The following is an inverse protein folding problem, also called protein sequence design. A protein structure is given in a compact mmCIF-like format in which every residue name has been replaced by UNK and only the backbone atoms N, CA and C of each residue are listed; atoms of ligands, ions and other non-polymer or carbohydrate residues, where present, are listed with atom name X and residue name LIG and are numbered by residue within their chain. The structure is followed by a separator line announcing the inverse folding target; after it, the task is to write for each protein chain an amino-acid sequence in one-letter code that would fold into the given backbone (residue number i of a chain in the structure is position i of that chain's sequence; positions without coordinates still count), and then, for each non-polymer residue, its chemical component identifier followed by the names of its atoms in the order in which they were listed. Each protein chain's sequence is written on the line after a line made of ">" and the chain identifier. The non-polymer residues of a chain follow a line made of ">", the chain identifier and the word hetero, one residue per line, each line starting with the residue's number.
data_IF_559523589029
#
_entry.id   IF_559523589029
#
_cell.length_a   1.000
_cell.length_b   1.000
_cell.length_c   1.000
_cell.angle_alpha   90.00
_cell.angle_beta   90.00
_cell.angle_gamma   90.00
#
_symmetry.space_group_name_H-M   'P 1'
#
loop_
_entity.id
_entity.type
_entity.pdbx_description
1 polymer ?
#
# COMPACT_ATOMS: atom_id res chain seq x y z
N UNK A 1 31.18 41.05 67.75
CA UNK A 1 29.75 40.80 67.45
C UNK A 1 29.40 39.80 66.58
N UNK A 2 28.62 38.61 66.95
CA UNK A 2 28.02 37.42 66.37
C UNK A 2 27.58 37.39 65.09
N UNK A 3 27.67 35.82 64.56
CA UNK A 3 27.76 34.91 65.06
C UNK A 3 28.02 33.58 64.42
N UNK A 4 28.64 32.46 63.77
CA UNK A 4 28.78 31.17 64.33
C UNK A 4 27.12 30.61 63.18
N UNK A 5 27.57 29.34 62.87
CA UNK A 5 26.21 28.28 61.97
C UNK A 5 27.17 27.59 61.12
N UNK A 6 27.98 26.67 61.28
CA UNK A 6 27.21 24.99 61.13
C UNK A 6 26.15 24.82 59.78
N UNK A 7 26.60 24.01 59.40
CA UNK A 7 26.11 22.49 59.04
C UNK A 7 25.11 22.14 57.90
N UNK A 8 26.01 20.93 57.85
CA UNK A 8 24.54 20.05 56.89
C UNK A 8 25.05 19.77 55.80
N UNK A 9 25.75 18.55 54.82
CA UNK A 9 25.49 17.61 54.02
C UNK A 9 23.76 17.38 54.47
N UNK A 10 22.97 17.39 53.25
CA UNK A 10 22.64 16.42 52.74
C UNK A 10 22.07 16.05 51.83
N UNK A 11 22.53 14.27 51.15
CA UNK A 11 22.61 13.32 50.25
C UNK A 11 20.78 13.36 50.31
N UNK A 12 20.24 13.22 49.31
CA UNK A 12 18.87 13.28 48.84
C UNK A 12 18.50 11.83 47.92
N UNK A 13 18.36 10.85 47.90
CA UNK A 13 18.42 9.74 47.20
C UNK A 13 16.91 9.99 46.30
N UNK A 14 17.20 9.56 45.09
CA UNK A 14 16.43 9.40 44.12
C UNK A 14 15.62 8.21 44.35
N UNK A 15 14.73 8.55 44.84
CA UNK A 15 13.61 7.03 45.14
C UNK A 15 13.16 6.74 43.69
N UNK A 16 13.63 5.49 43.02
CA UNK A 16 13.32 4.86 41.71
C UNK A 16 11.72 3.83 42.27
N UNK A 17 10.59 4.27 42.20
CA UNK A 17 9.61 3.85 41.44
C UNK A 17 9.63 3.34 40.88
N UNK A 18 9.92 2.00 40.67
CA UNK A 18 9.39 0.86 40.03
C UNK A 18 7.87 0.65 39.56
N UNK A 19 7.26 0.65 38.21
CA UNK A 19 5.71 0.52 38.15
C UNK A 19 6.37 -0.06 36.89
N UNK A 20 6.05 -1.73 37.32
CA UNK A 20 5.77 -3.26 36.61
C UNK A 20 4.06 -3.13 35.99
N UNK A 21 4.10 -3.03 34.60
CA UNK A 21 2.72 -3.42 34.74
C UNK A 21 2.47 -5.12 34.38
N UNK A 22 1.59 -5.90 34.61
CA UNK A 22 1.23 -6.78 35.11
C UNK A 22 1.20 -7.53 33.66
N UNK A 23 1.81 -8.81 33.41
CA UNK A 23 1.21 -9.50 32.43
C UNK A 23 -0.39 -10.21 32.15
N UNK A 24 -0.74 -9.43 31.20
CA UNK A 24 -1.89 -9.64 30.65
C UNK A 24 -1.77 -11.16 29.27
N UNK A 25 -2.00 -12.33 29.79
CA UNK A 25 -2.11 -13.61 28.91
C UNK A 25 -2.88 -12.90 27.57
N UNK A 26 -2.54 -12.52 26.28
CA UNK A 26 -3.18 -12.94 25.08
C UNK A 26 -3.17 -14.32 24.30
N UNK A 27 -4.80 -14.60 24.42
CA UNK A 27 -5.34 -15.21 24.13
C UNK A 27 -5.18 -16.08 22.42
N UNK A 28 -4.47 -16.66 22.19
CA UNK A 28 -4.47 -17.32 20.63
C UNK A 28 -6.03 -17.63 20.27
N UNK A 29 -6.34 -17.13 18.93
CA UNK A 29 -7.53 -17.92 17.95
C UNK A 29 -6.75 -18.63 16.87
N UNK A 30 -6.86 -20.04 17.10
CA UNK A 30 -6.14 -20.54 16.32
C UNK A 30 -7.19 -21.18 14.74
N UNK A 31 -6.50 -21.27 13.98
CA UNK A 31 -6.68 -21.68 12.44
C UNK A 31 -6.97 -23.18 12.86
N UNK A 32 -8.37 -23.59 12.10
CA UNK A 32 -9.06 -24.95 11.89
C UNK A 32 -8.31 -25.39 10.30
N UNK A 33 -7.81 -26.32 10.34
CA UNK A 33 -7.63 -27.29 9.67
C UNK A 33 -8.24 -28.68 9.77
N UNK A 34 -9.32 -28.96 8.68
CA UNK A 34 -9.94 -30.53 8.98
C UNK A 34 -9.13 -31.31 8.07
N UNK A 35 -8.54 -32.41 8.32
CA UNK A 35 -7.72 -33.35 8.03
C UNK A 35 -8.96 -34.75 7.53
N UNK A 36 -8.59 -35.35 6.87
CA UNK A 36 -8.97 -36.55 6.17
C UNK A 36 -9.10 -37.71 6.85
N UNK A 37 -10.38 -38.33 6.94
CA UNK A 37 -10.02 -39.84 7.62
C UNK A 37 -10.69 -41.22 6.45
N UNK A 38 -9.75 -42.23 6.55
CA UNK A 38 -10.10 -43.22 5.85
C UNK A 38 -10.01 -44.50 7.11
N UNK A 39 -11.24 -45.20 6.38
CA UNK A 39 -11.24 -46.62 6.97
C UNK A 39 -11.95 -47.63 5.76
N UNK A 40 -11.63 -48.40 5.58
CA UNK A 40 -12.04 -49.61 5.16
C UNK A 40 -12.28 -50.66 5.99
N UNK A 41 -12.41 -52.35 5.43
CA UNK A 41 -13.03 -52.92 4.50
C UNK A 41 -13.78 -54.11 4.28
N UNK A 42 -14.28 -54.83 3.57
CA UNK A 42 -15.38 -55.61 3.89
C UNK A 42 -16.07 -56.65 3.00
N UNK A 43 -15.73 -57.69 1.81
CA UNK A 43 -15.64 -58.71 1.09
C UNK A 43 -17.25 -59.03 0.14
N UNK A 44 -16.95 -59.96 -0.82
CA UNK A 44 -17.31 -59.77 -2.17
C UNK A 44 -18.53 -61.25 -2.03
N UNK A 45 -19.30 -61.75 -3.01
CA UNK A 45 -19.43 -61.20 -4.20
C UNK A 45 -20.55 -61.42 -4.84
N UNK A 46 -21.85 -61.30 -5.46
CA UNK A 46 -23.21 -61.46 -5.95
C UNK A 46 -23.26 -61.48 -7.44
N UNK A 47 -23.34 -62.40 -8.68
CA UNK A 47 -23.67 -62.39 -9.76
C UNK A 47 -24.80 -62.46 -9.97
N UNK A 48 -24.92 -61.20 -11.44
CA UNK A 48 -26.40 -61.02 -11.60
C UNK A 48 -26.09 -60.02 -12.81
N UNK A 49 -27.12 -60.20 -14.12
CA UNK A 49 -26.05 -59.88 -14.84
C UNK A 49 -26.78 -58.28 -15.96
N UNK A 50 -26.01 -58.20 -17.15
CA UNK A 50 -26.77 -57.51 -17.98
C UNK A 50 -26.36 -56.15 -18.20
N UNK A 51 -25.05 -55.71 -17.98
CA UNK A 51 -24.55 -54.00 -18.20
C UNK A 51 -24.68 -54.08 -19.48
N UNK A 52 -25.49 -53.21 -19.93
CA UNK A 52 -25.63 -53.12 -21.56
C UNK A 52 -25.22 -51.38 -21.50
N UNK A 53 -23.74 -51.05 -22.14
CA UNK A 53 -22.87 -50.36 -22.47
C UNK A 53 -23.85 -48.95 -22.73
N UNK A 54 -23.73 -48.09 -21.63
CA UNK A 54 -24.32 -46.66 -22.01
C UNK A 54 -23.34 -46.02 -23.00
N UNK A 55 -24.32 -45.60 -24.42
CA UNK A 55 -22.66 -45.03 -25.25
C UNK A 55 -23.02 -44.03 -24.25
N UNK A 56 -21.25 -43.01 -24.06
CA UNK A 56 -21.09 -42.05 -23.71
C UNK A 56 -21.43 -40.92 -24.67
N UNK A 57 -22.12 -40.34 -24.37
CA UNK A 57 -22.82 -39.16 -25.21
C UNK A 57 -21.43 -38.18 -25.18
N UNK A 58 -20.83 -37.86 -26.13
CA UNK A 58 -19.74 -36.91 -26.33
C UNK A 58 -19.99 -35.68 -25.37
N UNK A 59 -18.97 -35.23 -24.43
CA UNK A 59 -19.29 -34.27 -23.81
C UNK A 59 -19.37 -32.63 -24.59
N UNK A 60 -20.11 -31.92 -24.83
CA UNK A 60 -19.99 -30.93 -25.53
C UNK A 60 -19.22 -29.92 -25.05
N UNK A 61 -17.93 -29.80 -26.70
CA UNK A 61 -17.07 -29.12 -26.68
C UNK A 61 -17.24 -27.95 -26.02
N UNK A 62 -17.11 -27.38 -24.90
CA UNK A 62 -17.09 -25.57 -24.08
C UNK A 62 -16.82 -25.09 -25.04
N UNK A 63 -17.40 -24.42 -25.65
CA UNK A 63 -17.78 -23.05 -26.57
C UNK A 63 -16.87 -22.00 -25.72
N UNK A 64 -15.10 -21.99 -26.61
CA UNK A 64 -14.35 -21.26 -25.93
C UNK A 64 -14.84 -19.79 -25.68
N UNK A 65 -15.17 -19.41 -24.28
CA UNK A 65 -15.48 -17.94 -24.34
C UNK A 65 -14.87 -16.80 -25.44
N UNK A 66 -15.59 -16.32 -25.75
CA UNK A 66 -15.14 -14.81 -26.68
C UNK A 66 -14.33 -14.36 -26.16
N UNK A 67 -12.81 -13.83 -27.35
CA UNK A 67 -11.82 -13.29 -26.53
C UNK A 67 -12.46 -11.72 -26.07
N UNK A 68 -11.57 -11.90 -24.98
CA UNK A 68 -11.62 -10.18 -24.14
C UNK A 68 -11.21 -9.44 -24.59
N UNK A 69 -11.80 -8.52 -25.30
CA UNK A 69 -11.14 -7.19 -26.00
C UNK A 69 -10.70 -5.89 -24.62
N UNK A 70 -9.40 -5.97 -24.57
CA UNK A 70 -8.85 -4.86 -24.04
C UNK A 70 -8.26 -3.82 -24.40
N UNK A 71 -9.50 -2.36 -24.01
CA UNK A 71 -8.82 -0.95 -24.41
C UNK A 71 -7.26 -0.81 -24.39
N UNK A 72 -6.95 0.26 -25.41
CA UNK A 72 -5.24 0.72 -25.18
C UNK A 72 -5.64 1.47 -23.78
N UNK A 73 -4.31 1.82 -23.26
CA UNK A 73 -4.48 2.35 -22.23
C UNK A 73 -4.50 4.23 -22.57
N UNK A 74 -5.03 5.07 -22.15
CA UNK A 74 -4.80 6.47 -22.04
C UNK A 74 -3.45 7.21 -22.42
N UNK A 75 -3.59 7.43 -23.59
CA UNK A 75 -2.01 8.17 -24.21
C UNK A 75 -2.64 9.91 -24.19
N UNK A 76 -2.70 10.66 -23.09
CA UNK A 76 -1.84 11.73 -22.95
C UNK A 76 -1.07 12.48 -24.25
N UNK A 77 -1.09 13.69 -24.90
CA UNK A 77 -0.18 14.70 -25.52
C UNK A 77 0.87 14.93 -24.17
N UNK A 78 2.02 15.47 -24.47
CA UNK A 78 2.64 15.91 -23.70
C UNK A 78 1.66 17.53 -23.33
N UNK A 79 1.37 18.43 -24.03
CA UNK A 79 0.32 19.28 -23.55
C UNK A 79 -0.69 19.28 -23.08
N UNK A 80 -1.49 17.75 -23.20
CA UNK A 80 -2.83 18.06 -22.25
C UNK A 80 -1.98 17.20 -21.13
N UNK A 81 -1.01 16.25 -21.17
CA UNK A 81 -0.54 15.99 -19.89
C UNK A 81 0.01 17.02 -18.63
N UNK A 82 0.22 17.87 -19.50
CA UNK A 82 1.09 19.42 -18.32
C UNK A 82 -0.57 20.14 -17.94
N UNK A 83 -1.36 19.99 -18.53
CA UNK A 83 -2.38 20.90 -18.89
C UNK A 83 -3.66 19.86 -17.31
N UNK A 84 -4.03 18.81 -18.21
CA UNK A 84 -3.81 18.04 -17.00
C UNK A 84 -3.76 17.64 -14.88
N UNK A 85 -2.33 17.55 -15.19
CA UNK A 85 -1.49 18.07 -14.06
C UNK A 85 -1.86 19.19 -13.21
N UNK A 86 -1.89 20.25 -14.17
CA UNK A 86 -1.91 21.70 -13.35
C UNK A 86 -3.65 21.67 -13.27
N UNK A 87 -4.57 20.63 -13.50
CA UNK A 87 -6.08 20.82 -13.32
C UNK A 87 -6.30 19.93 -11.92
N UNK A 88 -5.55 18.80 -12.13
CA UNK A 88 -5.20 18.23 -10.20
C UNK A 88 -4.34 18.65 -9.70
N UNK A 89 -3.86 19.72 -9.52
CA UNK A 89 -3.16 20.67 -8.84
C UNK A 89 -3.87 21.05 -7.85
N UNK A 90 -4.38 22.08 -8.60
CA UNK A 90 -5.35 23.00 -8.34
C UNK A 90 -6.49 22.38 -7.55
N UNK A 91 -6.95 21.04 -8.02
CA UNK A 91 -8.21 20.49 -7.34
C UNK A 91 -7.53 19.88 -5.74
N UNK A 92 -6.52 19.62 -5.65
CA UNK A 92 -5.38 18.69 -4.61
C UNK A 92 -5.37 20.02 -3.34
N UNK A 93 -5.10 21.16 -4.41
CA UNK A 93 -5.11 22.34 -2.89
C UNK A 93 -6.36 22.75 -2.67
N UNK A 94 -7.24 22.81 -3.06
CA UNK A 94 -8.87 23.10 -2.54
C UNK A 94 -9.36 21.53 -1.91
N UNK A 95 -9.05 20.62 -2.45
CA UNK A 95 -10.08 19.09 -1.45
C UNK A 95 -9.27 18.31 -0.71
N UNK A 96 -7.61 18.55 -0.65
CA UNK A 96 -7.19 17.56 -0.06
C UNK A 96 -6.34 18.54 0.91
N UNK A 97 -7.20 17.62 2.45
CA UNK A 97 -6.27 18.19 3.60
C UNK A 97 -4.89 18.13 3.76
N UNK A 98 -3.87 19.35 4.43
CA UNK A 98 -2.66 19.20 4.03
C UNK A 98 -1.84 18.92 3.38
N UNK A 99 -2.34 19.63 1.50
CA UNK A 99 -1.89 19.10 0.74
C UNK A 99 -0.90 20.48 0.62
N UNK A 100 0.11 20.27 -0.18
CA UNK A 100 1.45 20.95 -0.06
C UNK A 100 2.17 20.85 -1.60
N UNK A 101 1.91 22.07 -2.23
CA UNK A 101 2.94 22.26 -3.97
C UNK A 101 4.17 22.04 -3.18
N UNK A 102 4.92 22.11 -2.03
CA UNK A 102 5.88 21.98 -1.70
C UNK A 102 7.05 22.77 -2.37
N UNK A 103 8.03 23.05 -1.75
CA UNK A 103 9.34 24.14 -2.60
C UNK A 103 9.61 23.81 -3.44
N UNK A 104 10.82 24.81 -4.22
CA UNK A 104 11.07 23.99 -5.76
C UNK A 104 12.36 23.26 -5.38
N UNK A 105 13.19 23.26 -4.35
CA UNK A 105 14.14 21.96 -4.19
C UNK A 105 13.55 21.09 -3.49
N UNK A 106 12.59 20.82 -2.83
CA UNK A 106 11.83 19.39 -2.68
C UNK A 106 10.71 18.62 -3.81
N UNK A 107 10.07 19.65 -4.73
CA UNK A 107 9.93 19.49 -5.73
C UNK A 107 11.07 18.30 -6.46
N UNK A 108 12.00 19.35 -6.89
CA UNK A 108 12.99 18.44 -7.15
C UNK A 108 13.65 17.30 -7.08
N UNK A 109 13.52 17.52 -5.42
CA UNK A 109 14.41 16.23 -4.90
C UNK A 109 12.97 14.99 -4.61
N UNK A 110 11.71 14.96 -5.54
CA UNK A 110 11.16 14.05 -5.61
C UNK A 110 11.01 13.52 -6.62
N UNK A 111 11.30 14.50 -8.02
CA UNK A 111 11.40 14.21 -9.19
C UNK A 111 12.92 13.28 -9.31
N UNK A 112 13.72 13.49 -8.28
CA UNK A 112 15.48 12.80 -8.31
C UNK A 112 14.98 11.58 -8.22
N UNK A 113 14.41 11.47 -6.96
CA UNK A 113 14.36 10.04 -6.15
C UNK A 113 13.47 9.04 -6.75
N UNK A 114 12.13 9.95 -7.99
CA UNK A 114 11.44 8.69 -8.65
C UNK A 114 12.15 8.40 -9.90
N UNK A 115 13.31 8.96 -10.14
CA UNK A 115 14.22 8.87 -11.34
C UNK A 115 15.15 7.71 -10.80
N UNK A 116 15.66 7.57 -10.46
CA UNK A 116 16.19 7.09 -9.46
C UNK A 116 15.67 5.30 -9.06
N UNK A 117 14.87 5.77 -8.88
CA UNK A 117 14.06 4.12 -8.54
C UNK A 117 13.51 3.68 -9.87
N UNK A 118 12.88 4.44 -10.65
CA UNK A 118 12.78 3.83 -11.55
C UNK A 118 13.93 3.38 -12.45
N UNK A 119 14.46 3.97 -12.59
CA UNK A 119 16.00 3.31 -13.51
C UNK A 119 16.59 2.23 -12.95
N UNK A 120 16.94 2.33 -11.34
CA UNK A 120 17.47 1.09 -10.68
C UNK A 120 16.49 -0.17 -10.85
N UNK A 121 14.86 -0.07 -10.51
CA UNK A 121 13.95 -0.96 -10.55
C UNK A 121 13.93 -1.53 -12.52
N UNK A 122 14.20 -1.30 -13.13
CA UNK A 122 14.20 -0.80 -14.91
C UNK A 122 12.80 -0.81 -14.88
N UNK A 123 12.04 -0.09 -14.73
CA UNK A 123 10.71 0.24 -14.81
C UNK A 123 10.61 1.30 -16.06
N UNK A 124 9.90 0.29 -17.25
CA UNK A 124 9.65 1.65 -18.33
C UNK A 124 8.51 2.44 -18.40
N UNK A 125 8.88 3.53 -18.90
CA UNK A 125 7.87 5.20 -18.58
C UNK A 125 7.89 5.08 -20.19
N UNK A 126 6.62 4.96 -20.62
CA UNK A 126 6.38 4.79 -22.07
C UNK A 126 5.46 5.64 -22.40
N UNK A 127 4.81 6.23 -21.62
CA UNK A 127 3.76 7.30 -21.83
C UNK A 127 3.93 8.47 -20.47
N UNK A 128 3.18 9.57 -20.99
CA UNK A 128 2.81 10.50 -19.85
C UNK A 128 1.95 9.93 -18.69
N UNK A 129 2.18 9.99 -17.37
CA UNK A 129 1.72 9.09 -15.93
C UNK A 129 2.25 9.75 -15.25
N UNK A 130 1.42 9.62 -14.10
CA UNK A 130 1.51 10.00 -12.55
C UNK A 130 2.14 8.96 -11.91
N UNK A 131 3.32 8.97 -11.02
CA UNK A 131 3.55 8.52 -9.68
C UNK A 131 3.63 8.37 -8.56
N UNK A 132 3.07 7.90 -7.78
CA UNK A 132 2.72 7.97 -6.01
C UNK A 132 4.17 7.88 -5.49
N UNK A 133 5.02 9.14 -5.27
CA UNK A 133 6.12 8.74 -4.65
C UNK A 133 6.02 8.96 -3.27
N UNK A 134 6.74 7.66 -2.56
CA UNK A 134 6.70 7.77 -0.69
C UNK A 134 7.73 7.99 -0.43
N UNK A 135 8.39 9.25 0.45
CA UNK A 135 9.39 8.65 1.33
C UNK A 135 9.28 8.70 2.50
N UNK A 136 9.67 7.39 2.65
CA UNK A 136 9.85 6.71 4.15
C UNK A 136 10.80 6.93 5.30
N UNK A 137 11.89 8.00 4.59
CA UNK A 137 12.46 8.34 5.94
C UNK A 137 12.00 9.03 6.83
N UNK A 138 12.15 8.48 8.19
CA UNK A 138 11.27 9.41 9.50
C UNK A 138 11.61 10.59 9.54
N UNK A 139 12.53 11.41 8.85
CA UNK A 139 12.91 12.19 8.30
C UNK A 139 11.76 13.53 7.88
N UNK A 140 11.34 13.00 6.92
CA UNK A 140 10.76 13.21 5.78
C UNK A 140 9.24 13.07 6.20
N UNK A 141 8.77 11.56 5.62
CA UNK A 141 7.45 11.08 5.89
C UNK A 141 6.25 11.57 4.72
N UNK A 142 6.41 11.65 3.67
CA UNK A 142 5.86 12.46 2.34
C UNK A 142 5.49 11.96 1.41
N UNK A 143 4.34 12.10 0.73
CA UNK A 143 4.08 11.51 -0.57
C UNK A 143 4.25 12.48 -1.67
N UNK A 144 4.67 12.67 -2.87
CA UNK A 144 4.47 13.49 -3.76
C UNK A 144 4.23 12.75 -4.85
N UNK A 145 2.93 13.46 -5.96
CA UNK A 145 2.68 13.00 -7.24
C UNK A 145 3.51 13.59 -8.08
N UNK A 146 4.44 12.92 -8.72
CA UNK A 146 5.23 13.03 -10.09
C UNK A 146 4.74 12.41 -11.18
N UNK A 147 4.36 13.67 -12.74
CA UNK A 147 4.21 13.58 -13.99
C UNK A 147 5.91 12.86 -14.24
N UNK A 148 5.50 11.98 -14.27
CA UNK A 148 6.30 11.27 -15.63
C UNK A 148 6.23 11.08 -17.05
N UNK A 149 7.37 11.34 -17.71
CA UNK A 149 7.38 10.86 -19.03
C UNK A 149 8.63 10.79 -19.62
N UNK A 150 8.10 9.72 -20.99
CA UNK A 150 9.22 9.20 -21.78
C UNK A 150 10.15 9.94 -22.36
N UNK A 151 11.45 9.20 -22.60
CA UNK A 151 12.54 10.19 -23.19
C UNK A 151 13.28 10.93 -22.75
N UNK A 152 13.47 12.23 -23.14
CA UNK A 152 14.33 13.17 -22.25
C UNK A 152 13.60 14.52 -21.51
N UNK A 153 11.53 14.40 -22.23
CA UNK A 153 10.98 15.32 -21.63
C UNK A 153 10.93 15.33 -20.01
N UNK A 154 11.13 16.71 -19.78
CA UNK A 154 11.41 16.90 -17.91
C UNK A 154 10.40 16.18 -17.00
N UNK A 155 10.30 15.78 -15.88
CA UNK A 155 9.44 15.08 -14.84
C UNK A 155 9.06 16.37 -13.71
N UNK A 156 7.48 16.35 -14.09
CA UNK A 156 7.09 17.79 -12.90
C UNK A 156 6.84 16.93 -11.53
N UNK A 157 6.99 17.69 -10.82
CA UNK A 157 6.55 17.21 -9.22
C UNK A 157 4.88 18.21 -8.80
N UNK A 158 3.69 17.70 -8.82
CA UNK A 158 2.60 18.62 -8.23
C UNK A 158 2.30 18.74 -6.53
N UNK A 159 3.40 18.11 -6.22
CA UNK A 159 2.72 18.28 -4.63
C UNK A 159 1.95 16.44 -3.97
N UNK A 160 2.03 16.93 -2.85
CA UNK A 160 1.68 15.97 -2.21
C UNK A 160 0.91 16.46 -0.25
N UNK A 161 1.31 15.10 0.43
CA UNK A 161 1.16 15.03 1.98
C UNK A 161 1.53 14.72 2.52
N UNK A 162 2.10 14.77 3.80
CA UNK A 162 2.01 13.82 4.93
C UNK A 162 1.42 12.48 4.70
N UNK A 163 2.41 11.80 5.41
CA UNK A 163 2.23 10.38 5.00
C UNK A 163 2.92 9.80 6.40
N UNK A 164 2.46 8.52 6.91
CA UNK A 164 2.79 7.34 7.65
C UNK A 164 3.38 6.21 7.13
N UNK A 165 4.38 5.50 7.19
CA UNK A 165 5.01 4.44 6.57
C UNK A 165 4.74 3.59 8.08
N UNK A 166 5.70 2.25 7.84
CA UNK A 166 5.91 1.41 8.69
C UNK A 166 7.20 1.79 9.66
N UNK A 167 7.29 1.38 10.86
CA UNK A 167 8.01 1.92 11.62
C UNK A 167 8.75 0.65 12.69
N UNK A 168 9.43 0.85 13.19
CA UNK A 168 10.50 0.41 14.32
C UNK A 168 10.49 0.15 15.35
N UNK A 169 11.10 -0.95 16.22
CA UNK A 169 10.27 -1.11 17.48
C UNK A 169 8.97 -1.32 18.41
N UNK A 170 8.26 -1.95 17.62
CA UNK A 170 6.92 -2.50 18.16
C UNK A 170 6.63 -3.82 17.48
N UNK A 171 6.44 -4.91 18.00
CA UNK A 171 6.21 -6.72 17.62
C UNK A 171 5.04 -6.45 16.73
N UNK A 172 5.26 -7.08 14.83
CA UNK A 172 4.24 -7.13 13.94
C UNK A 172 4.63 -6.02 13.24
N UNK A 173 6.00 -4.82 13.98
CA UNK A 173 5.44 -3.88 12.67
C UNK A 173 7.23 -3.87 11.60
N UNK A 174 6.59 -3.85 10.48
CA UNK A 174 7.34 -3.84 9.82
C UNK A 174 7.96 -2.41 9.14
N UNK A 175 9.35 -2.33 8.39
CA UNK A 175 9.93 -1.17 7.81
C UNK A 175 9.11 -1.18 6.46
N UNK A 176 7.84 -0.62 6.24
CA UNK A 176 7.73 -0.43 4.35
C UNK A 176 8.73 -0.65 3.58
N UNK A 177 8.83 -1.40 2.69
CA UNK A 177 9.67 -1.70 1.53
C UNK A 177 10.45 -0.62 0.77
N UNK A 178 11.31 -0.61 0.20
CA UNK A 178 11.20 0.44 -0.57
C UNK A 178 11.38 0.07 -2.11
N UNK A 179 10.63 0.38 -2.95
CA UNK A 179 10.73 0.12 -3.97
C UNK A 179 9.99 0.53 -5.50
N UNK A 180 9.23 -0.12 -6.82
CA UNK A 180 8.34 0.27 -7.69
C UNK A 180 7.17 -0.76 -7.39
N UNK A 181 6.33 -0.26 -6.89
CA UNK A 181 5.21 -1.25 -6.73
C UNK A 181 4.31 -1.31 -7.51
N UNK A 182 3.58 -1.79 -8.51
CA UNK A 182 2.63 -1.27 -9.33
C UNK A 182 1.16 -2.39 -9.18
N UNK A 183 0.28 -1.20 -9.22
CA UNK A 183 -1.29 -1.69 -9.13
C UNK A 183 -2.03 -2.15 -10.30
N UNK A 184 -1.63 -3.37 -10.12
CA UNK A 184 -1.89 -4.08 -11.43
C UNK A 184 -3.18 -5.05 -11.40
N UNK A 185 -3.93 -5.63 -12.42
CA UNK A 185 -5.34 -6.19 -12.44
C UNK A 185 -5.36 -7.49 -12.48
N UNK A 186 -4.00 -8.21 -11.77
CA UNK A 186 -3.88 -9.62 -11.22
C UNK A 186 -4.63 -9.62 -9.32
N UNK A 187 -4.64 -8.71 -9.12
CA UNK A 187 -5.05 -8.73 -7.76
C UNK A 187 -6.78 -7.33 -7.47
N UNK A 188 -7.41 -7.52 -6.70
CA UNK A 188 -8.49 -6.56 -6.45
C UNK A 188 -8.07 -5.83 -5.25
N UNK A 189 -7.97 -5.00 -5.04
CA UNK A 189 -7.85 -4.41 -3.62
C UNK A 189 -9.36 -4.01 -3.30
N UNK A 190 -9.52 -3.51 -2.40
CA UNK A 190 -10.74 -3.78 -1.42
C UNK A 190 -11.86 -2.10 -0.89
N UNK A 191 -12.82 -2.06 -0.58
CA UNK A 191 -13.57 -1.33 0.58
C UNK A 191 -13.27 -1.40 1.83
N UNK A 192 -12.81 -0.45 2.44
CA UNK A 192 -12.87 -0.49 4.18
C UNK A 192 -14.22 -0.29 4.42
N UNK A 193 -14.58 -1.22 5.77
CA UNK A 193 -15.69 -1.53 6.49
C UNK A 193 -15.70 -0.63 7.10
N UNK A 194 -14.78 0.16 7.52
CA UNK A 194 -14.87 1.25 8.71
C UNK A 194 -15.51 0.61 10.04
N UNK A 195 -14.96 -0.06 10.09
CA UNK A 195 -14.88 -1.42 11.74
C UNK A 195 -13.99 -0.15 12.58
N UNK A 196 -14.52 0.23 13.44
CA UNK A 196 -14.07 0.37 14.87
C UNK A 196 -13.12 -0.30 16.12
N UNK A 197 -11.91 -0.38 16.68
CA UNK A 197 -11.83 -1.27 17.37
C UNK A 197 -11.64 -0.84 18.75
N UNK A 198 -11.42 -1.44 20.10
CA UNK A 198 -12.09 -1.31 20.99
C UNK A 198 -11.26 0.54 21.69
N UNK A 199 -10.97 1.32 21.03
CA UNK A 199 -10.61 2.19 21.38
C UNK A 199 -11.16 3.14 20.51
N UNK A 200 -12.14 2.78 19.65
CA UNK A 200 -13.01 3.43 18.89
C UNK A 200 -12.56 4.08 17.30
N UNK A 201 -11.01 3.49 17.24
CA UNK A 201 -10.04 3.46 15.64
C UNK A 201 -10.53 2.86 14.31
N UNK A 202 -10.79 3.78 13.15
CA UNK A 202 -11.29 2.69 12.60
C UNK A 202 -9.55 2.37 11.46
N UNK A 203 -9.24 1.31 11.63
CA UNK A 203 -7.53 0.80 11.63
C UNK A 203 -7.43 1.46 9.61
N UNK A 204 -8.19 1.10 8.88
CA UNK A 204 -8.02 1.48 7.13
C UNK A 204 -9.32 2.79 6.97
N UNK A 205 -9.03 3.68 7.90
CA UNK A 205 -10.37 4.93 7.78
C UNK A 205 -11.42 4.74 7.72
N UNK A 206 -12.53 5.44 7.61
CA UNK A 206 -13.85 5.52 7.25
C UNK A 206 -14.19 4.05 6.42
N UNK A 207 -15.53 4.14 6.54
CA UNK A 207 -16.47 2.83 5.60
C UNK A 207 -16.27 3.41 3.86
N UNK A 208 -16.09 2.51 2.98
CA UNK A 208 -16.49 3.40 2.00
C UNK A 208 -14.54 3.57 1.04
N UNK A 209 -13.90 4.07 2.05
CA UNK A 209 -12.69 3.90 1.95
C UNK A 209 -11.60 3.21 1.18
N UNK A 210 -10.86 3.32 0.22
CA UNK A 210 -10.43 2.84 -0.93
C UNK A 210 -9.32 1.93 -0.68
N UNK A 211 -8.98 0.61 -0.20
CA UNK A 211 -7.67 0.02 -0.41
C UNK A 211 -7.08 -0.28 -1.17
N UNK A 212 -6.05 0.16 -1.82
CA UNK A 212 -5.15 0.04 -2.73
C UNK A 212 -4.02 -1.33 -2.63
N UNK A 213 -4.79 -2.55 -2.79
CA UNK A 213 -3.35 -4.10 -2.34
C UNK A 213 -2.27 -3.65 -3.86
N UNK A 214 -1.13 -4.12 -2.53
CA UNK A 214 -0.02 -3.69 -3.78
C UNK A 214 0.83 -4.81 -4.03
N UNK A 215 -0.10 -6.18 -3.12
CA UNK A 215 0.50 -7.37 -2.95
C UNK A 215 1.78 -7.47 -1.82
N UNK A 216 2.02 -9.17 -2.03
CA UNK A 216 3.07 -9.38 -0.76
C UNK A 216 4.39 -9.24 -1.27
N UNK A 217 5.23 -8.62 -0.16
CA UNK A 217 6.23 -8.14 -0.25
C UNK A 217 7.43 -8.31 0.92
N UNK A 218 8.69 -8.95 0.69
CA UNK A 218 9.65 -9.00 1.63
C UNK A 218 10.28 -7.42 2.20
N UNK A 219 9.57 -7.52 4.07
CA UNK A 219 10.20 -6.47 4.45
C UNK A 219 10.65 -6.51 5.47
N UNK A 220 11.50 -5.81 5.94
CA UNK A 220 12.30 -5.59 7.26
C UNK A 220 11.42 -5.48 8.55
N UNK A 221 11.60 -7.08 9.68
CA UNK A 221 10.85 -7.18 10.60
C UNK A 221 11.22 -5.94 11.98
N UNK A 222 10.83 -4.66 11.42
CA UNK A 222 11.06 -3.51 12.45
C UNK A 222 11.24 -3.78 13.69
N UNK A 223 10.63 -5.01 14.86
CA UNK A 223 11.12 -5.39 16.12
C UNK A 223 12.26 -6.13 16.16
N UNK A 224 12.52 -6.30 15.49
CA UNK A 224 13.98 -7.05 15.01
C UNK A 224 15.28 -6.49 14.90
N UNK A 225 16.53 -6.47 15.75
CA UNK A 225 17.35 -5.76 15.53
C UNK A 225 18.26 -6.20 14.76
N UNK A 226 18.23 -7.58 14.40
CA UNK A 226 19.21 -8.32 13.00
C UNK A 226 19.08 -8.18 12.00
N UNK A 227 17.99 -7.22 11.69
CA UNK A 227 17.66 -7.16 10.15
C UNK A 227 16.81 -8.28 9.21
N UNK A 228 16.17 -9.08 10.31
CA UNK A 228 15.41 -10.03 9.78
C UNK A 228 14.31 -9.65 8.60
N UNK A 229 13.98 -10.04 7.84
CA UNK A 229 13.20 -9.82 6.67
C UNK A 229 11.48 -11.11 7.16
N UNK A 230 10.64 -10.59 6.72
CA UNK A 230 9.51 -11.51 6.60
C UNK A 230 8.46 -10.78 4.89
N UNK A 231 7.31 -11.45 5.03
CA UNK A 231 6.52 -11.45 4.25
C UNK A 231 5.41 -10.31 4.85
N UNK A 232 5.30 -9.02 3.96
CA UNK A 232 4.01 -8.37 4.20
C UNK A 232 3.20 -7.85 3.37
N UNK A 233 1.80 -7.92 3.66
CA UNK A 233 0.92 -7.16 2.35
C UNK A 233 1.22 -5.53 2.20
N UNK A 234 1.92 -5.19 0.99
CA UNK A 234 1.74 -4.10 1.12
C UNK A 234 0.16 -2.59 0.87
N UNK A 235 -0.33 -2.42 1.73
CA UNK A 235 -1.18 -2.08 1.36
C UNK A 235 -1.05 -0.14 1.29
N UNK A 236 -1.99 0.75 0.09
CA UNK A 236 -2.20 2.30 0.47
C UNK A 236 -3.51 2.52 1.20
N UNK A 237 -3.83 3.16 2.18
CA UNK A 237 -5.21 3.17 2.92
C UNK A 237 -5.51 4.45 3.70
N UNK A 238 -6.35 4.97 3.66
CA UNK A 238 -6.97 5.87 4.58
C UNK A 238 -6.40 5.61 5.66
N UNK A 239 -6.28 7.33 6.36
CA UNK A 239 -6.01 6.83 7.69
C UNK A 239 -7.52 7.90 8.96
N UNK A 240 -7.45 7.04 9.90
CA UNK A 240 -8.64 7.85 10.43
C UNK A 240 -8.74 8.90 10.93
N UNK A 241 -9.83 9.90 10.17
CA UNK A 241 -9.91 11.52 10.42
C UNK A 241 -9.92 11.88 11.51
N UNK A 242 -10.58 11.10 12.64
CA UNK A 242 -10.65 12.34 13.71
C UNK A 242 -9.84 11.97 14.43
N UNK A 243 -8.86 10.81 14.64
CA UNK A 243 -7.88 10.00 15.47
C UNK A 243 -6.65 10.40 15.03
N UNK A 244 -6.77 9.98 14.10
CA UNK A 244 -5.24 9.30 13.92
C UNK A 244 -4.38 9.99 12.72
N UNK A 245 -5.26 11.00 12.02
CA UNK A 245 -4.58 11.89 10.98
C UNK A 245 -3.55 13.15 11.16
N UNK A 246 -4.03 13.84 11.95
CA UNK A 246 -2.70 15.00 12.94
C UNK A 246 -1.52 14.29 12.95
N UNK A 247 -1.71 12.50 12.93
CA UNK A 247 -0.29 12.16 13.49
C UNK A 247 0.19 11.67 12.06
N UNK A 248 0.02 11.87 10.71
CA UNK A 248 0.44 11.84 9.78
C UNK A 248 1.76 12.99 9.81
N UNK A 249 2.98 12.38 8.89
CA UNK A 249 4.29 13.23 8.60
C UNK A 249 5.20 12.34 9.74
N UNK A 250 4.71 10.97 10.26
CA UNK A 250 5.93 10.40 11.31
C UNK A 250 5.78 8.78 10.99
N UNK A 251 6.79 7.71 11.19
CA UNK A 251 6.60 6.46 10.83
C UNK A 251 5.64 6.29 12.11
N UNK A 252 4.54 5.49 11.51
CA UNK A 252 3.14 5.12 12.28
C UNK A 252 2.28 4.21 12.13
N UNK A 253 2.73 3.09 10.94
CA UNK A 253 1.81 1.78 10.19
C UNK A 253 2.62 0.85 10.99
N UNK A 254 1.95 -0.31 10.25
CA UNK A 254 2.65 -1.48 10.98
C UNK A 254 3.27 -2.13 9.66
N UNK A 255 3.60 -1.01 8.16
CA UNK A 255 4.12 -1.44 7.23
C UNK A 255 3.66 -1.07 5.93
N UNK A 256 2.30 -0.95 6.21
CA UNK A 256 1.47 0.35 5.03
C UNK A 256 1.68 1.66 5.27
N UNK A 257 1.10 2.20 3.68
CA UNK A 257 1.42 3.72 3.87
C UNK A 257 0.02 4.36 3.85
N UNK A 258 -0.15 5.02 5.31
CA UNK A 258 -1.33 5.72 5.54
C UNK A 258 -1.29 6.83 5.11
N UNK A 259 -2.18 7.43 4.09
CA UNK A 259 -2.70 8.75 3.41
C UNK A 259 -3.55 9.02 4.41
N UNK A 260 -3.96 10.58 4.09
CA UNK A 260 -5.44 11.82 4.81
C UNK A 260 -6.55 10.72 3.91
N UNK A 261 -7.80 10.92 4.47
CA UNK A 261 -8.99 10.19 4.20
C UNK A 261 -9.29 10.77 2.57
N UNK A 262 -8.76 12.38 2.70
CA UNK A 262 -9.70 13.46 1.58
C UNK A 262 -8.61 13.17 0.31
N UNK A 263 -7.01 12.88 0.52
CA UNK A 263 -6.47 12.34 -0.28
C UNK A 263 -6.94 10.73 -0.64
N UNK A 264 -7.23 9.82 0.13
CA UNK A 264 -7.83 8.70 -0.45
C UNK A 264 -9.07 8.77 -1.51
N UNK A 265 -9.87 9.61 -0.84
CA UNK A 265 -10.84 9.82 -1.70
C UNK A 265 -10.90 10.46 -2.98
N UNK A 266 -9.89 11.36 -3.25
CA UNK A 266 -9.48 12.53 -4.54
C UNK A 266 -8.29 11.18 -5.57
N UNK A 267 -8.13 10.50 -4.58
CA UNK A 267 -7.25 9.51 -5.75
C UNK A 267 -8.18 8.63 -6.30
N UNK A 268 -8.95 7.87 -5.47
CA UNK A 268 -10.15 7.00 -6.17
C UNK A 268 -10.90 7.69 -6.88
N UNK A 269 -11.28 9.26 -7.22
CA UNK A 269 -12.35 9.73 -7.68
C UNK A 269 -11.58 10.44 -9.13
N UNK A 270 -10.52 10.24 -8.92
CA UNK A 270 -9.86 10.77 -10.41
C UNK A 270 -8.65 9.62 -10.74
N UNK A 271 -9.07 8.23 -10.14
CA UNK A 271 -8.41 7.10 -10.29
C UNK A 271 -6.71 7.36 -10.93
N UNK A 272 -6.15 7.77 -9.42
CA UNK A 272 -4.68 8.29 -9.95
C UNK A 272 -3.60 7.09 -9.69
N UNK A 273 -3.78 6.30 -9.30
CA UNK A 273 -3.08 4.84 -9.69
C UNK A 273 -3.88 3.99 -10.28
N UNK A 274 -5.16 4.00 -10.80
CA UNK A 274 -6.06 2.90 -11.05
C UNK A 274 -5.90 2.47 -12.61
N UNK A 275 -4.92 3.23 -13.59
CA UNK A 275 -5.39 3.21 -15.19
C UNK A 275 -5.38 2.20 -15.26
N UNK A 276 -5.09 0.77 -14.98
CA UNK A 276 -5.37 -0.57 -15.19
C UNK A 276 -6.11 -1.17 -14.75
N UNK A 277 -6.98 -0.89 -13.49
CA UNK A 277 -8.58 -1.35 -13.11
C UNK A 277 -9.44 -0.04 -13.51
N UNK A 278 -9.04 0.53 -14.43
CA UNK A 278 -10.28 1.01 -15.31
C UNK A 278 -9.95 0.36 -16.50
N UNK A 279 -9.00 0.19 -16.78
CA UNK A 279 -8.98 -0.94 -18.19
C UNK A 279 -9.52 -2.04 -18.22
N UNK A 280 -9.39 -2.69 -16.89
CA UNK A 280 -9.95 -3.82 -16.24
C UNK A 280 -11.66 -3.94 -15.66
N UNK A 281 -12.21 -2.59 -15.53
CA UNK A 281 -13.48 -2.39 -15.36
C UNK A 281 -14.28 -2.46 -16.44
N UNK A 282 -13.85 -2.21 -17.75
CA UNK A 282 -14.54 -2.30 -19.15
C UNK A 282 -14.97 -3.97 -19.32
N UNK A 283 -14.08 -5.23 -18.46
CA UNK A 283 -14.53 -6.66 -19.63
C UNK A 283 -14.42 -7.04 -17.55
N UNK A 284 -14.60 -7.11 -16.27
CA UNK A 284 -14.22 -7.17 -15.21
C UNK A 284 -15.23 -6.42 -14.56
N UNK A 285 -16.46 -7.46 -14.25
CA UNK A 285 -17.51 -7.00 -13.71
C UNK A 285 -16.85 -6.62 -12.27
N UNK A 286 -15.89 -7.67 -11.50
CA UNK A 286 -15.33 -6.97 -10.22
C UNK A 286 -14.64 -5.96 -9.99
N UNK A 287 -13.70 -5.11 -11.04
CA UNK A 287 -13.53 -3.96 -10.82
C UNK A 287 -14.76 -2.97 -11.18
N UNK A 288 -15.42 -3.43 -11.94
CA UNK A 288 -16.33 -2.17 -12.04
C UNK A 288 -17.06 -2.40 -10.48
N UNK A 289 -17.44 -3.02 -10.29
CA UNK A 289 -17.98 -3.07 -9.08
C UNK A 289 -17.36 -2.28 -7.89
N UNK A 290 -15.80 -2.59 -7.46
CA UNK A 290 -15.17 -1.74 -6.70
C UNK A 290 -14.70 -0.33 -6.82
N UNK A 291 -15.06 0.18 -8.53
CA UNK A 291 -14.96 2.01 -8.73
C UNK A 291 -15.98 2.51 -8.53
N UNK A 292 -16.30 3.84 -7.88
CA UNK A 292 -17.33 4.44 -7.94
C UNK A 292 -18.04 4.71 -9.28
N UNK A 293 -19.28 5.10 -9.36
CA UNK A 293 -19.66 5.08 -10.31
C UNK A 293 -19.30 6.56 -10.84
N UNK A 294 -19.57 7.67 -10.10
CA UNK A 294 -19.44 9.18 -10.44
C UNK A 294 -17.46 9.53 -10.25
N UNK A 295 -16.94 8.67 -10.65
CA UNK A 295 -15.39 8.62 -11.29
C UNK A 295 -14.92 10.00 -12.51
N UNK A 296 -14.42 9.97 -12.25
CA UNK A 296 -13.54 11.00 -13.42
C UNK A 296 -12.24 10.39 -13.72
N UNK A 297 -11.41 9.15 -14.57
CA UNK A 297 -10.08 8.85 -14.48
C UNK A 297 -9.63 9.74 -15.07
N UNK A 298 -8.35 10.30 -14.55
CA UNK A 298 -7.48 11.16 -15.21
C UNK A 298 -6.97 10.72 -16.30
N UNK A 299 -6.27 10.97 -17.57
CA UNK A 299 -5.89 10.59 -18.72
C UNK A 299 -4.82 10.16 -18.40
N UNK A 300 -3.37 10.90 -17.54
CA UNK A 300 -2.75 10.99 -16.85
C UNK A 300 -2.28 9.89 -15.79
N UNK A 301 -3.30 9.04 -15.72
CA UNK A 301 -3.36 8.18 -14.83
C UNK A 301 -1.95 7.25 -14.49
N UNK A 302 -1.74 7.04 -13.58
CA UNK A 302 -0.77 5.91 -13.69
C UNK A 302 -0.97 4.09 -12.67
N UNK A 303 -0.22 3.40 -12.21
CA UNK A 303 -0.49 2.51 -11.72
C UNK A 303 0.76 2.15 -10.49
N UNK A 304 1.85 3.33 -10.37
CA UNK A 304 2.96 2.89 -9.90
C UNK A 304 2.79 3.63 -8.55
N UNK A 305 2.86 2.70 -7.49
CA UNK A 305 4.03 3.24 -6.06
C UNK A 305 5.18 3.32 -5.98
N UNK A 306 6.08 4.60 -5.53
CA UNK A 306 7.42 4.38 -5.48
C UNK A 306 7.60 4.54 -4.22
N UNK A 307 8.15 3.62 -3.47
CA UNK A 307 9.16 3.75 -2.21
C UNK A 307 10.39 4.36 -2.06
N UNK A 308 10.61 5.34 -1.54
CA UNK A 308 12.30 5.44 -1.43
C UNK A 308 12.51 5.57 0.26
N UNK A 309 13.58 5.50 0.63
CA UNK A 309 14.22 6.43 2.29
C UNK A 309 15.56 6.79 1.05
N UNK A 310 15.45 7.98 1.31
CA UNK A 310 16.15 9.56 1.03
C UNK A 310 17.56 9.47 1.95
N UNK A 311 17.29 8.46 3.12
CA UNK A 311 18.52 8.56 3.55
C UNK A 311 19.63 7.43 3.66
N UNK A 312 18.98 6.49 1.97
CA UNK A 312 19.26 5.53 1.53
C UNK A 312 19.97 5.66 0.53
N UNK A 313 20.62 5.01 -0.33
CA UNK A 313 20.92 5.01 -1.85
C UNK A 313 19.80 4.47 -2.47
N UNK A 314 19.56 4.17 -3.78
CA UNK A 314 18.84 3.86 -4.54
C UNK A 314 19.29 2.98 -5.21
N UNK A 315 20.22 2.27 -4.59
CA UNK A 315 20.70 0.39 -5.64
C UNK A 315 19.83 -0.18 -5.82
N UNK A 316 19.76 -1.41 -6.69
CA UNK A 316 19.22 -2.05 -7.59
C UNK A 316 18.93 -3.30 -6.44
N UNK A 317 19.81 -3.40 -5.52
CA UNK A 317 19.59 -4.27 -4.42
C UNK A 317 18.57 -4.09 -3.47
N UNK A 318 18.37 -2.71 -2.99
CA UNK A 318 18.12 -1.95 -2.27
C UNK A 318 16.40 -1.81 -2.56
N UNK A 319 16.23 -1.95 -4.13
CA UNK A 319 14.99 -1.86 -4.59
C UNK A 319 14.18 -3.07 -5.20
N UNK A 320 14.96 -4.11 -5.14
CA UNK A 320 14.42 -5.08 -5.61
C UNK A 320 13.62 -6.31 -4.60
N UNK A 321 14.15 -6.09 -3.55
CA UNK A 321 12.19 -6.93 -2.71
C UNK A 321 11.52 -6.91 -2.85
N UNK A 322 11.51 -7.14 -4.15
CA UNK A 322 9.95 -7.80 -4.63
C UNK A 322 10.23 -9.41 -4.26
N UNK A 323 9.33 -10.22 -4.85
CA UNK A 323 8.87 -11.75 -4.15
C UNK A 323 10.05 -12.85 -4.90
N UNK A 324 11.16 -12.95 -4.17
CA UNK A 324 11.86 -13.93 -4.57
C UNK A 324 10.77 -15.63 -4.66
N UNK A 325 10.41 -15.60 -5.80
CA UNK A 325 9.43 -16.44 -5.88
C UNK A 325 10.53 -17.58 -6.52
N UNK A 326 11.24 -18.28 -5.61
CA UNK A 326 11.76 -19.78 -6.20
C UNK A 326 11.12 -20.93 -5.88
N UNK A 327 10.04 -21.20 -7.45
CA UNK A 327 9.67 -22.18 -7.92
C UNK A 327 10.19 -23.76 -7.62
#
# INVERSE_FOLDING_TARGET
>A
MRGTGRGLSLSCAMLVMLVLPAAGRAQNSAATQGAAQSAGPGAAPGAGPGSVAAAVSPTPEAEEPPPVIIPPLPAATIPEAHAEAARLTREMTRKVSRFSTYSPAIRTRFVTLARQAIAASRTVIDRPQLLMVVDRNPAVQRMCFVLAFPGDTPWEALGGTPVSTGQAGRKYYYITPIGVFPNTADRLGYRAEGTKNENGIRGIGAKGMRVWDLGWHNAVKGWRKDGETGDIRLEIHATDPEFLERRLGRPASEGCVRIPATMNVFMDRNGLLDVLYEQAASYDVRFRALLPKDRTPSPIAGDKLVVVDSALPATPEALSAGPKFTG
#
